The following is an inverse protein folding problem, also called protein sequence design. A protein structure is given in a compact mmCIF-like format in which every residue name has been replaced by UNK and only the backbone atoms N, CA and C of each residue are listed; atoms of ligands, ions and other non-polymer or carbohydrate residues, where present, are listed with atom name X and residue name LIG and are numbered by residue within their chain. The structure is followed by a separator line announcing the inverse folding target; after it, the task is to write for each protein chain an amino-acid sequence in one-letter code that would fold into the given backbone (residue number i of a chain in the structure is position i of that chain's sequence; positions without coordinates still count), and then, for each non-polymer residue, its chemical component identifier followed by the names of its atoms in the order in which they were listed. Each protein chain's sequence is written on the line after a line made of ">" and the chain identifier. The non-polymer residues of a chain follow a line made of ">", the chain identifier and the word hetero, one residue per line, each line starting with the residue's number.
data_IF_936153548137
#
_entry.id   IF_936153548137
#
_cell.length_a   1.000
_cell.length_b   1.000
_cell.length_c   1.000
_cell.angle_alpha   90.00
_cell.angle_beta   90.00
_cell.angle_gamma   90.00
#
_symmetry.space_group_name_H-M   'P 1'
#
loop_
_entity.id
_entity.type
_entity.pdbx_description
1 polymer ?
#
# COMPACT_ATOMS: atom_id res chain seq x y z
N UNK A 1 102.94 -47.34 -62.87
CA UNK A 1 101.52 -47.08 -63.43
C UNK A 1 100.71 -46.68 -62.45
N UNK A 2 100.61 -45.22 -61.69
CA UNK A 2 100.17 -45.35 -60.50
C UNK A 2 99.90 -43.51 -60.92
N UNK A 3 101.10 -43.11 -61.66
CA UNK A 3 101.39 -41.47 -61.58
C UNK A 3 100.34 -41.02 -62.45
N UNK A 4 99.49 -41.69 -63.61
CA UNK A 4 98.95 -41.24 -64.62
C UNK A 4 97.46 -40.82 -64.45
N UNK A 5 97.12 -41.79 -63.06
CA UNK A 5 95.40 -41.57 -62.59
C UNK A 5 95.22 -40.30 -61.87
N UNK A 6 96.57 -39.82 -60.90
CA UNK A 6 96.49 -38.70 -60.63
C UNK A 6 96.80 -37.11 -61.35
N UNK A 7 97.61 -37.38 -62.49
CA UNK A 7 97.51 -36.29 -63.70
C UNK A 7 96.12 -36.11 -64.04
N UNK A 8 95.16 -36.30 -64.01
CA UNK A 8 93.86 -36.64 -64.91
C UNK A 8 93.03 -35.67 -63.94
N UNK A 9 93.00 -35.83 -62.95
CA UNK A 9 92.19 -35.02 -61.48
C UNK A 9 92.71 -33.79 -61.14
N UNK A 10 93.68 -33.21 -61.96
CA UNK A 10 94.64 -32.19 -61.92
C UNK A 10 94.42 -31.02 -62.27
N UNK A 11 93.72 -31.42 -64.00
CA UNK A 11 93.37 -30.48 -64.62
C UNK A 11 92.45 -30.19 -65.65
N UNK A 12 91.09 -29.29 -64.60
CA UNK A 12 90.59 -28.09 -64.99
C UNK A 12 90.21 -27.31 -63.94
N UNK A 13 90.53 -26.12 -63.68
CA UNK A 13 90.85 -25.04 -64.43
C UNK A 13 90.02 -24.16 -64.05
N UNK A 14 90.34 -22.85 -63.05
CA UNK A 14 89.44 -21.58 -62.76
C UNK A 14 90.14 -21.46 -61.91
N UNK A 15 91.10 -20.42 -61.61
CA UNK A 15 90.92 -19.15 -60.60
C UNK A 15 89.33 -18.67 -59.45
N UNK A 16 89.60 -19.58 -58.81
CA UNK A 16 87.90 -18.96 -57.50
C UNK A 16 88.03 -19.03 -56.15
N UNK A 17 87.79 -17.05 -56.22
CA UNK A 17 88.50 -16.97 -54.97
C UNK A 17 87.42 -17.45 -53.61
N UNK A 18 87.88 -18.29 -52.95
CA UNK A 18 87.11 -18.52 -52.03
C UNK A 18 86.25 -18.29 -50.88
N UNK A 19 86.15 -16.65 -50.75
CA UNK A 19 85.92 -15.96 -50.32
C UNK A 19 85.33 -14.93 -50.95
N UNK A 20 84.53 -14.53 -52.40
CA UNK A 20 84.24 -13.98 -53.07
C UNK A 20 83.18 -15.41 -53.59
N UNK A 21 82.45 -15.14 -53.53
CA UNK A 21 80.96 -16.03 -53.92
C UNK A 21 80.88 -15.79 -55.43
N UNK A 22 80.73 -16.65 -56.61
CA UNK A 22 80.87 -16.09 -57.64
C UNK A 22 79.46 -14.90 -58.07
N UNK A 23 79.76 -14.33 -58.73
CA UNK A 23 78.50 -13.07 -59.09
C UNK A 23 77.44 -13.69 -59.59
N UNK A 24 77.09 -14.80 -60.10
CA UNK A 24 75.86 -15.55 -60.69
C UNK A 24 75.36 -16.13 -59.54
N UNK A 25 76.01 -16.61 -58.42
CA UNK A 25 75.21 -16.97 -56.93
C UNK A 25 74.63 -16.04 -56.31
N UNK A 26 75.07 -14.33 -56.35
CA UNK A 26 74.68 -13.42 -55.54
C UNK A 26 73.27 -12.80 -56.62
N UNK A 27 73.45 -12.93 -57.89
CA UNK A 27 72.26 -12.68 -58.69
C UNK A 27 71.33 -13.68 -58.50
N UNK A 28 71.86 -14.65 -57.74
CA UNK A 28 70.30 -15.99 -58.03
C UNK A 28 69.55 -15.39 -56.40
N UNK A 29 70.38 -15.83 -55.47
CA UNK A 29 69.95 -15.47 -54.16
C UNK A 29 69.47 -13.80 -54.26
N UNK A 30 69.70 -13.31 -54.61
CA UNK A 30 69.25 -11.57 -54.83
C UNK A 30 67.85 -12.14 -55.21
N UNK A 31 67.61 -12.66 -56.47
CA UNK A 31 66.04 -13.11 -57.17
C UNK A 31 65.35 -13.93 -56.40
N UNK A 32 66.04 -14.69 -55.20
CA UNK A 32 65.31 -15.48 -54.30
C UNK A 32 64.75 -14.59 -53.25
N UNK A 33 65.68 -14.13 -52.88
CA UNK A 33 65.36 -12.79 -51.72
C UNK A 33 64.81 -11.84 -52.63
N UNK A 34 64.16 -11.42 -53.46
CA UNK A 34 63.36 -10.39 -53.76
C UNK A 34 62.07 -11.14 -53.81
N UNK A 35 62.02 -12.38 -54.29
CA UNK A 35 60.61 -12.84 -54.59
C UNK A 35 60.29 -13.59 -53.05
N UNK A 36 60.93 -14.06 -52.46
CA UNK A 36 60.37 -14.30 -50.86
C UNK A 36 60.20 -12.80 -50.23
N UNK A 37 61.25 -11.72 -50.70
CA UNK A 37 59.91 -10.21 -49.91
C UNK A 37 59.15 -10.38 -50.24
N UNK A 38 58.86 -10.23 -51.90
CA UNK A 38 57.25 -9.74 -52.03
C UNK A 38 56.32 -10.57 -52.00
N UNK A 39 56.38 -12.33 -51.43
CA UNK A 39 55.31 -12.77 -50.90
C UNK A 39 54.99 -12.39 -49.69
N UNK A 40 56.60 -12.03 -48.80
CA UNK A 40 56.41 -11.83 -47.06
C UNK A 40 55.25 -10.60 -47.12
N UNK A 41 55.80 -9.37 -48.30
CA UNK A 41 55.00 -7.83 -48.46
C UNK A 41 53.57 -8.26 -48.33
N UNK A 42 53.68 -9.24 -49.35
CA UNK A 42 52.01 -9.00 -50.09
C UNK A 42 51.28 -10.14 -49.33
N UNK A 43 51.72 -11.14 -48.33
CA UNK A 43 51.05 -12.11 -47.75
C UNK A 43 50.99 -11.38 -46.06
N UNK A 44 52.47 -11.76 -45.74
CA UNK A 44 52.94 -11.41 -44.09
C UNK A 44 51.81 -10.28 -43.61
N UNK A 45 52.51 -8.89 -44.22
CA UNK A 45 51.58 -7.53 -43.29
C UNK A 45 50.25 -7.88 -43.86
N UNK A 46 49.52 -7.84 -44.92
CA UNK A 46 47.96 -7.76 -44.49
C UNK A 46 47.46 -8.88 -43.64
N UNK A 47 47.78 -10.16 -43.15
CA UNK A 47 47.37 -10.74 -42.15
C UNK A 47 47.74 -10.17 -41.01
N UNK A 48 49.32 -9.82 -40.68
CA UNK A 48 49.42 -9.03 -39.07
C UNK A 48 48.31 -7.71 -39.32
N UNK A 49 47.95 -6.60 -40.31
CA UNK A 49 46.76 -5.69 -40.46
C UNK A 49 45.64 -5.81 -39.83
N UNK A 50 45.16 -7.35 -40.65
CA UNK A 50 43.79 -7.48 -40.13
C UNK A 50 43.62 -8.09 -38.52
N UNK A 51 44.75 -8.61 -38.56
CA UNK A 51 44.42 -9.38 -36.72
C UNK A 51 44.90 -7.68 -35.90
N UNK A 52 45.40 -7.20 -36.06
CA UNK A 52 45.41 -5.69 -35.52
C UNK A 52 44.18 -5.08 -35.35
N UNK A 53 43.71 -4.63 -36.65
CA UNK A 53 42.50 -3.91 -36.69
C UNK A 53 41.41 -4.97 -36.43
N UNK A 54 41.19 -6.25 -36.40
CA UNK A 54 40.23 -7.02 -35.39
C UNK A 54 40.52 -6.70 -33.68
N UNK A 55 41.55 -6.90 -33.48
CA UNK A 55 42.15 -6.62 -31.62
C UNK A 55 41.28 -4.82 -31.49
N UNK A 56 41.48 -4.16 -32.55
CA UNK A 56 41.28 -2.56 -32.22
C UNK A 56 39.63 -2.38 -32.37
N UNK A 57 38.85 -3.04 -33.20
CA UNK A 57 37.52 -2.97 -33.36
C UNK A 57 37.21 -3.73 -32.18
N UNK A 58 37.97 -5.00 -31.59
CA UNK A 58 37.00 -5.97 -30.30
C UNK A 58 37.51 -4.51 -29.46
N UNK A 59 38.68 -4.45 -28.72
CA UNK A 59 38.72 -3.14 -28.08
C UNK A 59 37.58 -1.95 -28.27
N UNK A 60 37.45 -1.36 -29.12
CA UNK A 60 36.27 -0.01 -29.45
C UNK A 60 35.13 -0.72 -29.12
N UNK A 61 34.82 -1.84 -29.61
CA UNK A 61 32.99 -2.61 -29.61
C UNK A 61 33.00 -2.76 -27.92
N UNK A 62 34.15 -3.46 -27.50
CA UNK A 62 33.62 -3.56 -26.30
C UNK A 62 33.85 -2.25 -25.23
N UNK A 63 34.40 -0.93 -25.27
CA UNK A 63 34.61 0.42 -24.75
C UNK A 63 33.13 0.75 -25.12
N UNK A 64 32.46 0.93 -25.85
CA UNK A 64 31.51 1.10 -26.54
C UNK A 64 30.24 0.90 -26.06
N UNK A 65 30.13 -0.32 -25.17
CA UNK A 65 29.59 -1.57 -24.68
C UNK A 65 29.80 -1.29 -23.36
N UNK A 66 30.70 -0.85 -22.89
CA UNK A 66 30.72 -0.43 -21.43
C UNK A 66 30.24 0.20 -21.06
N UNK A 67 30.49 1.23 -21.78
CA UNK A 67 29.49 2.92 -21.94
C UNK A 67 28.46 2.89 -22.04
N UNK A 68 27.26 1.91 -22.73
CA UNK A 68 26.13 2.04 -23.30
C UNK A 68 25.71 1.30 -21.72
N UNK A 69 26.47 0.32 -21.52
CA UNK A 69 25.71 -0.35 -19.71
C UNK A 69 25.79 0.56 -18.78
N UNK A 70 26.91 1.14 -18.82
CA UNK A 70 27.10 2.25 -17.66
C UNK A 70 26.00 2.85 -17.78
N UNK A 71 25.64 4.21 -18.83
CA UNK A 71 24.67 5.05 -19.10
C UNK A 71 23.35 4.11 -18.66
N UNK A 72 23.45 2.83 -19.10
CA UNK A 72 21.85 2.47 -18.84
C UNK A 72 22.01 2.07 -17.40
N UNK A 73 22.73 1.48 -16.76
CA UNK A 73 22.91 1.45 -14.85
C UNK A 73 22.74 2.68 -14.29
N UNK A 74 23.20 4.12 -15.24
CA UNK A 74 22.84 5.00 -14.25
C UNK A 74 21.29 5.61 -14.26
N UNK A 75 20.96 5.79 -16.12
CA UNK A 75 19.71 5.70 -15.98
C UNK A 75 18.04 5.07 -14.98
N UNK A 76 18.75 3.89 -15.03
CA UNK A 76 17.92 2.95 -14.47
C UNK A 76 18.05 3.44 -12.64
N UNK A 77 19.36 3.82 -12.13
CA UNK A 77 19.36 4.13 -11.04
C UNK A 77 18.81 4.92 -10.74
N UNK A 78 18.68 6.19 -11.92
CA UNK A 78 18.19 7.32 -11.54
C UNK A 78 16.04 6.94 -12.01
N UNK A 79 16.05 6.12 -12.46
CA UNK A 79 14.50 5.98 -12.96
C UNK A 79 14.04 5.30 -11.19
N UNK A 80 15.16 4.42 -10.59
CA UNK A 80 14.58 4.00 -9.00
C UNK A 80 14.62 4.39 -8.52
N UNK A 81 15.59 5.92 -8.24
CA UNK A 81 15.59 6.74 -6.97
C UNK A 81 14.62 7.53 -7.04
N UNK A 82 14.12 7.99 -8.09
CA UNK A 82 12.44 8.94 -8.74
C UNK A 82 11.10 8.09 -8.23
N UNK A 83 11.27 6.79 -8.68
CA UNK A 83 10.07 6.48 -7.85
C UNK A 83 10.13 5.26 -6.79
N UNK A 84 11.22 5.47 -6.06
CA UNK A 84 11.26 5.14 -4.79
C UNK A 84 10.64 6.81 -4.08
N UNK A 85 11.21 7.80 -4.34
CA UNK A 85 11.08 9.24 -4.21
C UNK A 85 9.38 9.32 -4.05
N UNK A 86 9.00 9.23 -5.05
CA UNK A 86 7.34 9.14 -5.39
C UNK A 86 6.58 8.65 -4.57
N UNK A 87 6.94 7.23 -4.19
CA UNK A 87 6.46 5.95 -3.42
C UNK A 87 6.48 6.28 -2.01
N UNK A 88 7.10 7.50 -1.40
CA UNK A 88 7.72 7.61 -0.35
C UNK A 88 6.93 9.05 -0.25
N UNK A 89 6.52 10.05 -0.86
CA UNK A 89 5.81 10.78 -0.89
C UNK A 89 4.11 10.13 -1.16
N UNK A 90 4.23 9.30 -1.56
CA UNK A 90 2.57 8.69 -2.05
C UNK A 90 2.06 8.60 -0.76
N UNK A 91 3.02 7.83 0.28
CA UNK A 91 2.97 6.74 1.68
C UNK A 91 2.86 7.93 2.32
N UNK A 92 3.63 8.79 2.24
CA UNK A 92 3.54 10.44 3.24
C UNK A 92 1.89 10.78 2.85
N UNK A 93 1.49 11.19 2.06
CA UNK A 93 0.22 11.31 1.27
C UNK A 93 -1.26 10.72 1.64
N UNK A 94 -0.79 9.23 1.40
CA UNK A 94 -2.30 8.42 2.41
C UNK A 94 -1.96 8.00 3.92
N UNK A 95 -1.00 8.31 4.71
CA UNK A 95 -1.10 8.94 5.41
C UNK A 95 -1.64 9.84 6.55
N UNK A 96 -1.32 10.91 5.71
CA UNK A 96 -1.82 12.36 6.10
C UNK A 96 -3.13 12.48 5.93
N UNK A 97 -3.73 11.83 4.66
CA UNK A 97 -5.50 11.58 4.35
C UNK A 97 -5.90 10.52 5.23
N UNK A 98 -5.77 9.33 5.27
CA UNK A 98 -6.04 8.23 7.12
C UNK A 98 -5.98 9.17 8.10
N UNK A 99 -5.11 9.74 8.49
CA UNK A 99 -4.97 11.08 9.75
C UNK A 99 -6.25 11.72 9.69
N UNK A 100 -6.42 12.58 8.64
CA UNK A 100 -7.56 13.89 8.37
C UNK A 100 -9.11 12.85 8.52
N UNK A 101 -9.43 11.75 7.62
CA UNK A 101 -10.42 10.90 7.80
C UNK A 101 -10.42 10.28 8.78
N UNK A 102 -9.81 9.68 9.78
CA UNK A 102 -9.61 9.04 11.06
C UNK A 102 -10.16 10.40 11.99
N UNK A 103 -9.91 11.69 11.88
CA UNK A 103 -9.98 12.62 12.84
C UNK A 103 -11.94 12.74 12.51
N UNK A 104 -11.71 12.81 11.00
CA UNK A 104 -13.40 12.69 10.77
C UNK A 104 -14.64 11.73 11.16
N UNK A 105 -14.15 10.63 11.03
CA UNK A 105 -14.56 9.43 11.31
C UNK A 105 -15.02 9.65 13.35
N UNK A 106 -14.04 10.37 14.08
CA UNK A 106 -14.12 10.36 15.54
C UNK A 106 -15.14 11.54 15.82
N UNK A 107 -14.81 12.39 14.84
CA UNK A 107 -16.15 13.75 15.14
C UNK A 107 -17.09 13.13 14.97
N UNK A 108 -17.52 12.60 13.41
CA UNK A 108 -18.79 12.07 13.31
C UNK A 108 -19.25 11.53 14.58
N UNK A 109 -18.60 10.31 14.80
CA UNK A 109 -18.83 8.95 15.64
C UNK A 109 -19.41 10.10 17.15
N UNK A 110 -18.40 11.37 17.24
CA UNK A 110 -18.79 12.02 18.40
C UNK A 110 -20.42 12.40 18.32
N UNK A 111 -20.51 13.41 17.67
CA UNK A 111 -21.38 14.24 16.89
C UNK A 111 -23.30 13.31 16.87
N UNK A 112 -22.72 11.57 16.44
CA UNK A 112 -23.69 10.84 16.30
C UNK A 112 -24.08 10.58 18.06
N UNK A 113 -23.08 10.28 18.87
CA UNK A 113 -23.55 9.72 19.91
C UNK A 113 -23.88 10.84 21.09
N UNK A 114 -23.53 12.60 20.77
CA UNK A 114 -24.35 13.08 21.63
C UNK A 114 -25.74 13.62 20.99
N UNK A 115 -26.02 13.28 19.35
CA UNK A 115 -27.29 13.44 19.64
C UNK A 115 -28.22 12.07 19.75
N UNK A 116 -27.46 10.88 19.88
CA UNK A 116 -27.98 9.81 20.73
C UNK A 116 -28.76 9.59 21.66
N UNK A 117 -27.49 10.27 22.51
CA UNK A 117 -27.51 10.80 23.87
C UNK A 117 -28.74 11.85 24.54
N UNK A 118 -28.84 12.82 23.89
CA UNK A 118 -29.66 13.74 23.77
C UNK A 118 -31.15 13.16 23.20
N UNK A 119 -31.48 12.55 22.33
CA UNK A 119 -32.60 11.64 22.12
C UNK A 119 -33.22 10.79 23.24
N UNK A 120 -31.99 10.07 23.98
CA UNK A 120 -32.35 9.16 24.57
C UNK A 120 -32.99 9.58 25.71
N UNK A 121 -32.03 11.15 26.51
CA UNK A 121 -32.52 11.84 27.56
C UNK A 121 -33.99 12.04 27.15
N UNK A 122 -34.10 12.70 26.33
CA UNK A 122 -35.72 13.65 26.09
C UNK A 122 -36.70 11.95 26.17
N UNK A 123 -36.49 11.05 25.21
CA UNK A 123 -37.38 9.98 25.28
C UNK A 123 -37.61 9.74 27.03
N UNK A 124 -36.39 9.32 27.90
CA UNK A 124 -36.50 9.10 29.16
C UNK A 124 -37.33 10.00 30.00
N UNK A 125 -37.04 11.70 29.97
CA UNK A 125 -37.34 12.48 30.35
C UNK A 125 -39.30 12.63 30.20
N UNK A 126 -39.68 12.31 29.10
CA UNK A 126 -41.53 11.77 28.23
C UNK A 126 -41.64 10.54 29.21
N UNK A 127 -40.92 9.48 29.23
CA UNK A 127 -41.61 8.41 30.00
C UNK A 127 -41.56 8.48 31.25
N UNK A 128 -40.70 9.11 32.04
CA UNK A 128 -40.72 9.76 33.36
C UNK A 128 -41.99 10.28 33.94
N UNK A 129 -42.17 11.61 32.94
CA UNK A 129 -43.60 12.09 33.19
C UNK A 129 -45.09 11.47 32.48
N UNK A 130 -44.81 10.64 31.62
CA UNK A 130 -46.05 9.51 31.47
C UNK A 130 -46.22 8.44 32.97
N UNK A 131 -44.98 7.95 33.69
CA UNK A 131 -44.95 7.36 34.44
C UNK A 131 -45.58 7.73 35.71
N UNK A 132 -45.18 9.26 35.88
CA UNK A 132 -45.71 9.51 37.21
C UNK A 132 -47.33 10.33 36.66
N UNK A 133 -47.80 10.22 35.61
CA UNK A 133 -48.97 10.80 35.15
C UNK A 133 -49.98 9.90 35.53
N UNK A 134 -49.68 8.39 35.10
CA UNK A 134 -49.82 7.04 35.82
C UNK A 134 -50.02 6.71 37.15
N UNK A 135 -48.92 7.29 37.57
CA UNK A 135 -48.51 6.74 38.91
C UNK A 135 -49.63 7.81 39.82
N UNK A 136 -49.69 8.90 39.07
CA UNK A 136 -50.98 10.02 39.88
C UNK A 136 -52.36 9.07 40.12
N UNK A 137 -52.56 8.63 38.86
CA UNK A 137 -54.10 7.97 38.26
C UNK A 137 -54.05 6.91 39.62
N UNK A 138 -53.60 6.23 39.92
CA UNK A 138 -53.46 5.04 40.63
C UNK A 138 -53.35 5.33 41.92
N UNK A 139 -52.47 6.21 42.54
CA UNK A 139 -52.78 7.04 44.25
C UNK A 139 -54.03 7.48 43.81
N UNK A 140 -55.18 8.21 43.07
CA UNK A 140 -55.90 8.83 43.51
C UNK A 140 -57.05 7.80 43.33
N UNK A 141 -57.07 6.42 42.87
CA UNK A 141 -58.06 5.69 42.81
C UNK A 141 -57.81 4.68 44.04
N UNK A 142 -56.75 4.57 44.33
CA UNK A 142 -56.18 3.84 45.77
C UNK A 142 -56.53 4.45 47.22
N UNK A 143 -56.54 6.15 47.35
CA UNK A 143 -57.23 6.88 48.04
C UNK A 143 -58.54 7.09 48.26
N UNK A 144 -58.98 6.83 47.18
CA UNK A 144 -60.30 6.81 46.98
C UNK A 144 -60.86 5.72 47.02
N UNK A 145 -60.42 4.70 47.15
CA UNK A 145 -60.94 3.25 48.12
C UNK A 145 -60.81 3.62 49.41
N UNK A 146 -59.31 3.25 49.49
CA UNK A 146 -59.40 3.87 51.22
C UNK A 146 -59.78 5.11 51.64
N UNK A 147 -60.52 5.96 51.28
CA UNK A 147 -61.22 6.84 51.66
C UNK A 147 -62.64 6.16 51.89
N UNK A 148 -63.01 5.66 51.03
CA UNK A 148 -64.65 4.78 50.43
C UNK A 148 -64.54 3.68 51.93
N UNK A 149 -63.81 3.12 51.97
CA UNK A 149 -63.79 1.79 52.79
C UNK A 149 -63.94 2.90 54.22
N UNK A 150 -63.22 3.54 54.97
CA UNK A 150 -62.92 4.34 56.30
C UNK A 150 -64.46 4.73 55.95
N UNK A 151 -64.89 5.45 55.38
CA UNK A 151 -66.40 6.25 55.39
C UNK A 151 -67.31 5.10 55.52
N UNK A 152 -67.39 3.54 55.15
CA UNK A 152 -68.02 2.85 54.76
C UNK A 152 -67.80 2.13 56.25
N UNK A 153 -66.94 2.25 57.17
CA UNK A 153 -66.29 1.69 58.55
C UNK A 153 -66.88 2.73 59.80
N UNK A 154 -66.61 4.08 59.29
CA UNK A 154 -67.71 4.80 60.58
C UNK A 154 -68.59 4.79 59.98
N UNK A 155 -69.45 4.94 58.67
CA UNK A 155 -70.86 4.58 58.98
C UNK A 155 -71.66 3.09 59.09
N UNK A 156 -70.86 2.27 59.53
CA UNK A 156 -71.44 1.38 59.66
C UNK A 156 -71.39 1.01 61.42
N UNK A 157 -69.97 1.72 61.54
CA UNK A 157 -70.39 1.73 62.65
C UNK A 157 -71.19 2.88 64.01
N UNK A 158 -71.65 3.95 63.03
CA UNK A 158 -72.77 4.84 63.60
C UNK A 158 -73.97 4.59 63.02
N UNK A 159 -74.52 3.67 62.54
CA UNK A 159 -75.52 3.13 61.96
C UNK A 159 -75.96 1.50 62.74
N UNK A 160 -74.90 1.34 64.07
CA UNK A 160 -75.11 0.27 64.85
C UNK A 160 -76.00 0.68 65.90
N UNK A 161 -75.92 1.62 66.03
CA UNK A 161 -77.01 2.59 67.40
C UNK A 161 -78.37 2.86 66.48
N UNK A 162 -78.98 2.09 67.44
CA UNK A 162 -80.60 1.92 66.62
C UNK A 162 -81.47 3.64 66.59
N UNK A 163 -80.63 4.37 68.04
CA UNK A 163 -81.17 6.24 67.61
C UNK A 163 -80.97 6.35 66.18
N UNK A 164 -79.72 6.90 66.29
CA UNK A 164 -78.84 7.40 64.85
C UNK A 164 -79.45 6.64 63.84
N UNK A 165 -79.38 5.58 63.68
CA UNK A 165 -80.12 4.78 62.35
C UNK A 165 -81.63 5.51 62.02
N UNK A 166 -82.39 5.32 62.69
CA UNK A 166 -83.76 6.02 62.75
C UNK A 166 -83.94 7.64 62.15
N UNK A 167 -82.81 8.19 63.11
CA UNK A 167 -82.76 9.53 62.39
C UNK A 167 -82.32 10.30 61.29
N UNK A 168 -81.59 9.40 60.67
CA UNK A 168 -81.14 8.99 59.11
C UNK A 168 -82.32 8.85 58.55
N UNK A 169 -83.18 7.64 58.89
CA UNK A 169 -84.34 7.19 58.09
C UNK A 169 -85.50 8.30 58.04
N UNK A 170 -85.48 9.08 59.46
CA UNK A 170 -86.26 10.03 59.43
C UNK A 170 -86.38 11.43 58.47
N UNK A 171 -84.89 11.60 58.72
CA UNK A 171 -84.19 12.68 57.39
C UNK A 171 -84.45 12.45 56.33
N UNK A 172 -84.20 11.40 55.89
CA UNK A 172 -84.52 10.91 53.84
C UNK A 172 -85.66 10.85 53.45
N UNK A 173 -86.62 10.81 54.99
CA UNK A 173 -88.54 10.86 54.45
C UNK A 173 -88.75 12.04 54.40
N UNK A 174 -88.32 12.96 55.71
CA UNK A 174 -88.47 14.38 55.04
C UNK A 174 -87.82 15.20 53.91
N UNK A 175 -86.88 14.81 53.68
CA UNK A 175 -85.93 15.22 52.27
C UNK A 175 -87.00 15.02 50.77
N UNK A 176 -87.47 13.80 50.75
CA UNK A 176 -88.38 13.34 49.79
C UNK A 176 -89.36 14.03 49.74
N UNK A 177 -90.09 14.21 50.92
CA UNK A 177 -91.46 14.57 51.03
C UNK A 177 -91.26 16.37 50.59
N UNK A 178 -90.18 17.23 51.07
CA UNK A 178 -89.82 18.18 50.49
C UNK A 178 -89.33 18.04 49.12
N UNK A 179 -88.53 17.23 48.40
CA UNK A 179 -88.61 17.27 47.07
C UNK A 179 -89.73 17.33 46.05
N UNK A 180 -90.79 16.21 46.61
CA UNK A 180 -92.06 16.02 45.98
C UNK A 180 -92.81 17.13 46.01
N UNK A 181 -92.82 17.84 47.12
CA UNK A 181 -93.54 19.32 47.50
C UNK A 181 -93.08 20.49 46.49
N UNK A 182 -91.42 20.01 45.79
CA UNK A 182 -90.67 21.03 45.32
C UNK A 182 -91.33 20.72 43.46
N UNK A 183 -91.42 19.11 43.71
CA UNK A 183 -91.50 19.17 41.60
C UNK A 183 -92.99 19.22 41.52
N UNK A 184 -94.22 19.52 42.26
CA UNK A 184 -95.50 20.14 42.50
C UNK A 184 -95.64 21.07 41.72
#
# INVERSE_FOLDING_TARGET
>A
MLNALVAYAAEEGGSHNPLIPAWYDIIWSGVCFVVILFIFWRVALPKMQVLLDQRAAAIEGNIAKADEAQRKAEAALEEYTAQLAEARKEAGEIRETAREDGKKIVAEAKDNASAEAARLTSAAHNQIEAERQTALVSLRSEVGTLALDLAGGVIGETLSDDAKAKAVVDRFLADLESSEKAAK
#
